data_IF_498842494735
#
_entry.id   IF_498842494735
#
_cell.length_a   1.000
_cell.length_b   1.000
_cell.length_c   1.000
_cell.angle_alpha   90.00
_cell.angle_beta   90.00
_cell.angle_gamma   90.00
#
_symmetry.space_group_name_H-M   'P 1'
#
loop_
_entity.id
_entity.type
_entity.pdbx_description
1 polymer ?
#
# COMPACT_ATOMS: atom_id res chain seq x y z
N UNK A 1 11.79 -28.09 -4.39
CA UNK A 1 13.04 -28.51 -4.72
C UNK A 1 13.76 -30.19 -4.74
N UNK A 2 14.52 -31.08 -4.92
CA UNK A 2 14.92 -31.86 -4.13
C UNK A 2 15.15 -31.96 -2.63
N UNK A 3 14.53 -32.85 -1.46
CA UNK A 3 15.00 -32.32 -0.16
C UNK A 3 13.68 -31.68 0.45
N UNK A 4 12.63 -31.46 -0.41
CA UNK A 4 11.48 -30.53 0.70
C UNK A 4 11.85 -29.10 0.60
N UNK A 5 13.06 -28.54 -0.60
CA UNK A 5 12.96 -27.16 -0.55
C UNK A 5 12.48 -26.40 -1.57
N UNK A 6 11.76 -25.33 -0.73
CA UNK A 6 10.85 -24.24 -1.33
C UNK A 6 11.15 -23.09 -2.24
N UNK A 7 10.77 -22.86 -3.25
CA UNK A 7 11.46 -21.39 -3.79
C UNK A 7 10.42 -20.81 -4.11
N UNK A 8 10.66 -19.56 -4.09
CA UNK A 8 9.42 -18.14 -4.70
C UNK A 8 10.54 -17.84 -5.72
N UNK A 9 9.77 -16.88 -6.41
CA UNK A 9 9.94 -16.29 -7.33
C UNK A 9 9.00 -15.94 -8.37
N UNK A 10 8.92 -14.29 -8.91
CA UNK A 10 7.58 -14.04 -9.43
C UNK A 10 7.84 -14.86 -11.13
N UNK A 11 6.57 -15.31 -10.81
CA UNK A 11 6.06 -16.27 -12.33
C UNK A 11 6.00 -15.58 -13.27
N UNK A 12 5.32 -13.88 -13.05
CA UNK A 12 4.52 -13.47 -14.39
C UNK A 12 4.57 -11.47 -14.07
N UNK A 13 4.56 -10.93 -15.26
CA UNK A 13 4.57 -9.32 -15.04
C UNK A 13 2.95 -9.26 -15.67
N UNK A 14 2.65 -7.89 -14.23
CA UNK A 14 1.84 -7.13 -14.10
C UNK A 14 1.82 -6.06 -14.34
N UNK A 15 0.52 -5.49 -15.21
CA UNK A 15 0.15 -4.41 -15.41
C UNK A 15 -0.83 -3.28 -15.05
N UNK A 16 -0.73 -1.94 -14.87
CA UNK A 16 -1.95 -1.63 -14.39
C UNK A 16 -2.75 -1.56 -15.83
N UNK A 17 -4.26 -0.88 -15.65
CA UNK A 17 -5.41 -1.15 -16.81
C UNK A 17 -5.06 -0.02 -17.48
N UNK A 18 -4.27 1.19 -17.53
CA UNK A 18 -3.56 1.66 -18.46
C UNK A 18 -2.15 1.11 -19.38
N UNK A 19 -1.84 -0.08 -18.83
CA UNK A 19 -0.26 -1.06 -19.31
C UNK A 19 0.45 -0.55 -19.11
N UNK A 20 0.87 0.24 -17.96
CA UNK A 20 2.06 0.83 -16.98
C UNK A 20 2.38 -0.54 -16.26
N UNK A 21 3.64 -0.50 -15.99
CA UNK A 21 3.98 -1.79 -14.97
C UNK A 21 3.50 -1.36 -13.69
N UNK A 22 3.32 -2.20 -13.05
CA UNK A 22 2.95 -2.70 -11.72
C UNK A 22 4.29 -2.70 -10.57
N UNK A 23 5.22 -3.37 -11.38
CA UNK A 23 6.13 -3.47 -10.50
C UNK A 23 7.33 -2.44 -10.33
N UNK A 24 7.93 -2.26 -8.93
CA UNK A 24 9.15 -1.03 -9.09
C UNK A 24 7.82 0.44 -8.80
N UNK A 25 6.87 0.80 -9.35
CA UNK A 25 6.15 1.48 -9.09
C UNK A 25 5.59 1.59 -7.86
N UNK A 26 4.48 0.12 -7.82
CA UNK A 26 3.68 -0.03 -7.15
C UNK A 26 1.81 0.81 -7.09
N UNK A 27 1.07 1.09 -6.33
CA UNK A 27 -0.31 1.70 -6.59
C UNK A 27 0.15 3.17 -5.56
N UNK A 28 0.24 4.21 -6.34
CA UNK A 28 -0.09 5.52 -5.58
C UNK A 28 -1.14 5.64 -4.60
N UNK A 29 -0.78 6.45 -3.56
CA UNK A 29 -2.15 6.80 -3.48
C UNK A 29 -2.79 8.27 -4.12
N UNK A 30 -3.73 8.49 -4.19
CA UNK A 30 -4.22 9.63 -4.83
C UNK A 30 -4.38 10.73 -3.59
N UNK A 31 -4.11 10.45 -2.00
CA UNK A 31 -3.90 11.31 -1.08
C UNK A 31 -3.12 10.54 0.02
N UNK A 32 -1.71 11.77 0.24
CA UNK A 32 -1.02 10.66 0.51
C UNK A 32 -1.12 11.25 2.19
N UNK A 33 -1.02 10.22 3.18
CA UNK A 33 -0.99 10.80 4.49
C UNK A 33 0.03 10.18 5.17
N UNK A 34 0.96 9.92 6.35
CA UNK A 34 1.62 9.34 6.67
C UNK A 34 1.52 8.92 8.40
N UNK A 35 1.82 8.01 8.95
CA UNK A 35 1.17 7.92 10.69
C UNK A 35 2.73 9.05 10.80
N UNK A 36 2.30 9.58 12.30
CA UNK A 36 3.31 9.74 12.69
C UNK A 36 3.92 9.23 13.79
N UNK A 37 5.20 10.04 14.61
CA UNK A 37 5.49 9.11 15.85
C UNK A 37 4.67 9.28 17.20
N UNK A 38 4.11 10.45 17.11
CA UNK A 38 3.16 10.70 18.33
C UNK A 38 1.61 10.81 17.91
N UNK A 39 1.19 10.31 16.48
CA UNK A 39 0.10 9.17 16.55
C UNK A 39 -0.45 8.08 17.03
N UNK A 40 1.37 7.34 16.93
CA UNK A 40 1.49 6.01 17.30
C UNK A 40 1.74 6.15 18.94
N UNK A 41 2.66 6.99 19.49
CA UNK A 41 2.24 6.98 20.95
C UNK A 41 0.68 7.19 21.42
N UNK A 42 -0.01 7.87 20.85
CA UNK A 42 -0.96 8.35 21.44
C UNK A 42 -2.14 7.48 21.01
N UNK A 43 -1.96 6.04 20.19
CA UNK A 43 -3.12 5.74 19.53
C UNK A 43 -3.97 6.02 18.77
N UNK A 44 -3.69 7.04 18.05
CA UNK A 44 -4.26 8.49 17.32
C UNK A 44 -3.96 7.43 15.50
N UNK A 45 -4.72 7.36 14.77
CA UNK A 45 -4.77 6.61 13.49
C UNK A 45 -5.01 7.97 11.99
N UNK A 46 -3.78 9.03 11.56
CA UNK A 46 -3.74 9.57 10.75
C UNK A 46 -4.40 9.23 9.52
N UNK A 47 -4.28 7.99 9.00
CA UNK A 47 -4.70 7.57 7.51
C UNK A 47 -6.38 7.49 7.81
N UNK A 48 -6.70 7.03 8.78
CA UNK A 48 -8.31 6.55 9.51
C UNK A 48 -8.99 7.96 9.37
N UNK A 49 -8.30 8.82 9.96
CA UNK A 49 -9.23 10.46 10.17
C UNK A 49 -9.39 11.36 9.49
N UNK A 50 -7.98 10.95 8.14
CA UNK A 50 -8.20 11.63 6.77
C UNK A 50 -9.08 11.10 6.01
N UNK A 51 -9.20 9.42 6.15
CA UNK A 51 -10.46 8.70 4.82
C UNK A 51 -11.55 9.60 5.53
N UNK A 52 -11.97 9.53 7.15
CA UNK A 52 -13.03 10.09 7.40
C UNK A 52 -13.76 11.02 7.25
N UNK A 53 -12.63 12.26 7.32
CA UNK A 53 -12.90 13.65 6.84
C UNK A 53 -13.37 13.55 5.52
N UNK A 54 -12.61 13.15 4.91
CA UNK A 54 -12.47 12.80 3.80
C UNK A 54 -13.96 12.31 2.48
N UNK A 55 -14.43 11.38 3.26
CA UNK A 55 -15.65 10.61 3.32
C UNK A 55 -17.02 11.58 3.81
N UNK A 56 -16.70 12.38 4.55
CA UNK A 56 -17.95 13.12 5.35
C UNK A 56 -18.26 14.50 5.00
N UNK A 57 -16.40 15.29 4.55
CA UNK A 57 -16.50 16.91 4.14
C UNK A 57 -16.81 16.82 2.08
N UNK A 58 -17.60 15.78 1.76
CA UNK A 58 -16.82 15.83 0.07
C UNK A 58 -18.82 15.06 0.12
#
# INVERSE_FOLDING_TARGET
MPGNGEIAFTGQRIKFGNGKDFYGTGISPDIVVKNTIDGVKSNRDEILECALKYMTEK
#
